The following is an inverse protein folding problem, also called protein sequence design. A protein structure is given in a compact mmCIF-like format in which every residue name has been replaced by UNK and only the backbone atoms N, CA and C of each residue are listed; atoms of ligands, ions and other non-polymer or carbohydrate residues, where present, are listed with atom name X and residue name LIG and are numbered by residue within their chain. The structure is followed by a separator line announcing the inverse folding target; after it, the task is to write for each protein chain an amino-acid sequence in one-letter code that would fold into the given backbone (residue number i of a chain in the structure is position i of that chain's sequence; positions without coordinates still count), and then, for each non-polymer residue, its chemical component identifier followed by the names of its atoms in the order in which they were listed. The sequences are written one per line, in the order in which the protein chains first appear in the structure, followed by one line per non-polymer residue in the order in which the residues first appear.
data_IF_381232045863
#
_entry.id   IF_381232045863
#
_cell.length_a   1.000
_cell.length_b   1.000
_cell.length_c   1.000
_cell.angle_alpha   90.00
_cell.angle_beta   90.00
_cell.angle_gamma   90.00
#
_symmetry.space_group_name_H-M   'P 1'
#
loop_
_entity.id
_entity.type
_entity.pdbx_description
1 polymer ?
#
# COMPACT_ATOMS: atom_id res chain seq x y z
N UNK A 1 -16.92 5.41 2.12
CA UNK A 1 -16.80 3.78 1.66
C UNK A 1 -15.84 3.62 0.90
N UNK A 2 -15.15 2.50 0.51
CA UNK A 2 -14.00 2.32 -0.41
C UNK A 2 -14.55 2.35 -2.18
N UNK A 3 -13.94 2.32 -2.92
CA UNK A 3 -14.44 2.08 -4.50
C UNK A 3 -14.61 0.98 -4.50
N UNK A 4 -15.77 0.33 -5.27
CA UNK A 4 -16.09 -1.15 -5.88
C UNK A 4 -15.17 -1.95 -5.99
N UNK A 5 -13.98 -1.44 -6.79
CA UNK A 5 -12.53 -2.29 -7.37
C UNK A 5 -11.92 -2.66 -6.19
N UNK A 6 -11.77 -1.93 -5.05
CA UNK A 6 -11.30 -2.28 -3.83
C UNK A 6 -11.92 -3.20 -2.81
N UNK A 7 -13.32 -2.87 -2.77
CA UNK A 7 -14.44 -3.64 -2.21
C UNK A 7 -14.45 -4.93 -2.75
N UNK A 8 -14.24 -5.43 -4.04
CA UNK A 8 -14.25 -6.71 -4.53
C UNK A 8 -12.56 -7.67 -3.98
N UNK A 9 -11.43 -6.66 -4.45
CA UNK A 9 -10.16 -7.45 -3.91
C UNK A 9 -9.88 -7.67 -2.75
N UNK A 10 -10.25 -6.81 -1.83
CA UNK A 10 -10.46 -7.19 -0.28
C UNK A 10 -11.22 -7.92 0.45
N UNK A 11 -12.56 -8.60 -0.47
CA UNK A 11 -13.46 -8.92 0.06
C UNK A 11 -12.92 -10.62 -0.42
N UNK A 12 -12.31 -10.48 -1.58
CA UNK A 12 -11.68 -12.00 -1.39
C UNK A 12 -10.56 -12.54 -1.06
N UNK A 13 -9.66 -11.55 -0.33
CA UNK A 13 -8.67 -11.71 0.73
C UNK A 13 -8.93 -11.94 2.18
N UNK A 14 -9.70 -11.44 2.46
CA UNK A 14 -10.28 -10.88 3.87
C UNK A 14 -11.75 -11.58 4.29
N UNK A 15 -11.89 -11.84 5.50
CA UNK A 15 -13.42 -12.13 5.57
C UNK A 15 -14.04 -11.05 6.16
N UNK A 16 -15.27 -10.81 6.19
CA UNK A 16 -16.15 -9.98 6.29
C UNK A 16 -15.79 -8.94 7.50
N UNK A 17 -15.51 -9.99 8.79
CA UNK A 17 -15.35 -8.94 10.03
C UNK A 17 -13.46 -8.20 10.23
N UNK A 18 -12.76 -9.23 9.16
CA UNK A 18 -11.40 -8.59 8.66
C UNK A 18 -11.56 -7.44 8.10
N UNK A 19 -12.49 -7.26 7.36
CA UNK A 19 -12.85 -6.05 5.67
C UNK A 19 -13.44 -5.12 6.58
N UNK A 20 -14.40 -5.65 7.71
CA UNK A 20 -15.12 -4.16 8.45
C UNK A 20 -13.66 -3.82 9.62
N UNK A 21 -12.77 -4.44 10.20
CA UNK A 21 -11.85 -4.10 10.68
C UNK A 21 -10.96 -2.89 10.03
N UNK A 22 -10.80 -3.70 8.86
CA UNK A 22 -9.91 -2.60 7.96
C UNK A 22 -10.11 -1.12 7.17
N UNK A 23 -11.24 -1.09 7.47
CA UNK A 23 -12.48 -0.16 6.76
C UNK A 23 -12.71 0.84 8.18
N UNK A 24 -12.45 0.57 9.45
CA UNK A 24 -12.46 1.26 10.57
C UNK A 24 -11.31 1.90 10.61
N UNK A 25 -10.11 0.70 10.68
CA UNK A 25 -9.11 1.50 10.75
C UNK A 25 -8.70 2.47 10.14
N UNK A 26 -8.88 2.06 8.87
CA UNK A 26 -8.77 3.11 7.73
C UNK A 26 -9.26 4.27 7.94
N UNK A 27 -10.30 3.95 8.49
CA UNK A 27 -11.16 5.76 8.23
C UNK A 27 -10.60 6.33 9.90
N UNK A 28 -10.23 5.51 10.94
CA UNK A 28 -9.67 6.14 12.23
C UNK A 28 -8.11 6.76 11.66
N UNK A 29 -7.56 6.31 11.21
CA UNK A 29 -6.61 6.72 10.38
C UNK A 29 -6.62 8.62 9.70
N UNK A 30 -7.41 8.17 8.78
CA UNK A 30 -8.15 9.48 7.86
C UNK A 30 -8.16 10.73 8.94
N UNK A 31 -9.41 9.88 10.22
CA UNK A 31 -9.67 11.16 11.02
C UNK A 31 -8.75 11.62 12.06
N UNK A 32 -7.73 10.78 12.41
CA UNK A 32 -7.02 11.18 13.64
C UNK A 32 -5.44 11.04 13.32
N UNK A 33 -5.06 10.87 12.23
CA UNK A 33 -3.64 10.85 11.43
C UNK A 33 -2.64 10.73 12.31
N UNK A 34 -2.53 9.53 13.24
CA UNK A 34 -1.74 9.13 14.34
C UNK A 34 -1.85 7.54 14.15
N UNK A 35 -0.84 6.75 13.88
CA UNK A 35 -0.53 5.77 13.64
C UNK A 35 -0.50 4.52 14.99
N UNK A 36 -0.37 5.79 15.85
CA UNK A 36 -0.16 5.09 17.36
C UNK A 36 -1.12 4.01 17.64
N UNK A 37 -0.57 2.71 17.88
CA UNK A 37 -1.59 1.60 18.40
C UNK A 37 -2.30 2.07 19.74
N UNK A 38 -1.83 2.62 20.44
CA UNK A 38 -2.50 3.07 21.94
C UNK A 38 -3.79 3.75 21.37
N UNK A 39 -3.61 4.86 21.00
CA UNK A 39 -4.56 5.70 19.94
C UNK A 39 -5.53 5.16 19.14
N UNK A 40 -4.92 4.34 18.14
CA UNK A 40 -6.06 3.38 17.60
C UNK A 40 -6.99 2.83 18.40
N UNK A 41 -6.12 2.18 19.07
CA UNK A 41 -6.70 1.35 19.99
C UNK A 41 -8.23 2.05 21.04
N UNK A 42 -7.81 3.16 21.87
CA UNK A 42 -8.54 3.94 22.26
C UNK A 42 -9.90 4.26 21.21
N UNK A 43 -9.83 4.67 20.40
CA UNK A 43 -10.89 5.62 19.55
C UNK A 43 -11.71 4.23 18.96
N UNK A 44 -11.13 3.33 19.01
CA UNK A 44 -11.88 2.14 17.92
C UNK A 44 -13.28 1.79 18.26
N UNK A 45 -14.17 2.17 18.01
CA UNK A 45 -15.32 1.57 17.74
C UNK A 45 -16.09 0.90 18.08
N UNK A 46 -15.87 -0.68 19.23
CA UNK A 46 -15.84 -1.81 19.41
C UNK A 46 -16.26 -1.28 21.51
N UNK A 47 -17.33 -1.50 21.50
CA UNK A 47 -17.63 -1.76 23.39
C UNK A 47 -16.70 -2.55 24.02
N UNK A 48 -15.92 -2.67 24.39
CA UNK A 48 -15.00 -4.09 25.01
C UNK A 48 -13.41 -2.79 25.93
N UNK A 49 -13.04 -3.62 26.56
CA UNK A 49 -12.26 -3.32 27.42
C UNK A 49 -10.78 -2.87 26.28
N UNK A 50 -10.50 -2.06 26.58
CA UNK A 50 -9.11 -1.08 26.06
C UNK A 50 -8.03 -2.36 25.73
N UNK A 51 -7.43 -2.98 26.52
CA UNK A 51 -6.42 -3.68 26.63
C UNK A 51 -7.12 -5.12 25.43
N UNK A 52 -7.96 -5.44 25.26
CA UNK A 52 -9.20 -6.45 24.36
C UNK A 52 -9.14 -5.51 22.82
N UNK A 53 -9.43 -4.55 22.81
CA UNK A 53 -8.98 -3.70 22.09
C UNK A 53 -8.28 -3.86 20.94
N UNK A 54 -6.78 -3.18 22.06
CA UNK A 54 -5.43 -3.42 21.59
C UNK A 54 -4.58 -4.69 21.32
N UNK A 55 -5.18 -5.51 21.65
CA UNK A 55 -4.57 -7.41 21.64
C UNK A 55 -5.34 -7.50 19.85
N UNK A 56 -6.63 -6.81 20.13
CA UNK A 56 -7.51 -7.75 18.54
C UNK A 56 -6.76 -6.77 17.40
N UNK A 57 -6.46 -5.32 17.35
CA UNK A 57 -5.92 -4.44 16.66
C UNK A 57 -4.44 -5.56 16.27
N UNK A 58 -3.71 -5.42 17.19
CA UNK A 58 -2.19 -6.35 16.90
C UNK A 58 -2.40 -8.02 16.36
N UNK A 59 -3.62 -8.67 16.93
CA UNK A 59 -3.79 -9.78 15.83
C UNK A 59 -4.06 -9.29 14.69
N UNK A 60 -4.75 -8.55 13.91
CA UNK A 60 -5.11 -8.46 13.08
C UNK A 60 -4.35 -7.51 12.14
N UNK A 61 -3.39 -6.59 12.61
CA UNK A 61 -2.11 -6.09 11.79
C UNK A 61 -0.87 -7.53 11.94
N UNK A 62 -0.64 -8.39 12.39
CA UNK A 62 0.21 -9.61 12.27
C UNK A 62 -0.61 -10.57 11.41
N UNK A 63 -1.58 -10.36 10.65
CA UNK A 63 -2.09 -11.53 9.83
C UNK A 63 -1.66 -11.59 8.84
N UNK A 64 -1.28 -13.10 8.07
CA UNK A 64 -0.15 -13.31 7.47
C UNK A 64 -0.91 -13.18 5.86
N UNK A 65 -2.03 -13.05 5.75
CA UNK A 65 -3.26 -12.28 4.82
C UNK A 65 -2.96 -10.20 4.37
N UNK A 66 -2.60 -10.04 5.41
CA UNK A 66 -1.88 -8.79 5.59
C UNK A 66 -0.71 -8.14 4.71
N UNK A 67 -0.55 -8.80 3.57
CA UNK A 67 0.50 -8.73 2.93
C UNK A 67 0.40 -7.72 1.62
N UNK A 68 1.63 -7.44 1.47
CA UNK A 68 1.64 -6.19 0.59
C UNK A 68 1.56 -7.11 -1.39
N UNK A 69 1.73 -8.53 -0.90
CA UNK A 69 1.47 -9.06 -2.29
C UNK A 69 0.43 -9.52 -2.47
N UNK A 70 -0.42 -9.56 -1.36
CA UNK A 70 -2.02 -10.11 -1.60
C UNK A 70 -2.65 -9.03 -1.64
N UNK A 71 -2.47 -7.96 -0.84
CA UNK A 71 -3.61 -6.60 -0.71
C UNK A 71 -3.15 -5.62 -1.84
N UNK A 72 -1.76 -5.49 -2.50
CA UNK A 72 -1.58 -4.25 -2.26
C UNK A 72 -0.92 -4.10 -4.22
N UNK A 73 -0.44 -5.76 -4.32
CA UNK A 73 -0.29 -5.75 -5.37
C UNK A 73 -1.54 -5.90 -6.43
N UNK A 74 -2.81 -6.71 -5.91
CA UNK A 74 -4.01 -6.37 -7.11
C UNK A 74 -4.37 -4.75 -7.06
N UNK A 75 -4.32 -3.67 -6.16
CA UNK A 75 -5.03 -2.57 -6.33
C UNK A 75 -3.90 -1.97 -7.09
N UNK A 76 -2.67 -2.17 -6.99
CA UNK A 76 -2.01 -1.61 -8.27
C UNK A 76 -1.68 -1.65 -9.24
N UNK A 77 -1.93 -3.29 -9.90
CA UNK A 77 -2.32 -3.75 -11.37
C UNK A 77 -3.46 -3.06 -11.64
N UNK A 78 -5.10 -2.59 -10.96
CA UNK A 78 -5.88 -2.16 -11.55
C UNK A 78 -5.81 -0.76 -11.40
N UNK A 79 -4.76 0.09 -10.44
CA UNK A 79 -4.38 1.16 -11.26
C UNK A 79 -3.89 1.56 -12.57
N UNK A 80 -2.71 0.80 -12.67
CA UNK A 80 -1.75 0.64 -13.61
C UNK A 80 -2.37 -0.06 -15.06
N UNK A 81 -3.32 -0.82 -15.07
CA UNK A 81 -3.97 -1.18 -16.00
C UNK A 81 -5.20 -0.02 -16.11
N UNK A 82 -5.74 0.56 -15.49
CA UNK A 82 -6.66 1.97 -15.70
C UNK A 82 -6.25 2.67 -16.15
N UNK A 83 -4.87 2.90 -15.90
CA UNK A 83 -4.02 3.84 -16.68
C UNK A 83 -3.89 4.02 -18.39
N UNK A 84 -3.30 2.25 -18.13
CA UNK A 84 -3.03 2.34 -19.74
C UNK A 84 -3.80 2.08 -20.58
N UNK A 85 -5.26 1.64 -20.16
CA UNK A 85 -6.87 1.15 -21.21
C UNK A 85 -7.09 2.16 -21.05
N UNK A 86 -7.01 3.68 -20.15
CA UNK A 86 -8.14 4.88 -20.27
C UNK A 86 -9.94 4.81 -20.26
N UNK A 87 -10.06 2.63 -19.67
CA UNK A 87 -11.49 3.13 -19.96
C UNK A 87 -11.63 3.79 -18.23
N UNK A 88 -13.00 3.63 -18.50
CA UNK A 88 -13.93 4.84 -17.11
C UNK A 88 -13.36 5.83 -16.48
N UNK A 89 -12.60 6.52 -17.61
CA UNK A 89 -11.94 7.80 -17.00
C UNK A 89 -12.70 9.38 -17.41
N UNK A 90 -13.29 10.07 -16.98
CA UNK A 90 -13.78 11.11 -17.13
C UNK A 90 -12.77 12.12 -17.97
N UNK A 91 -13.23 12.66 -19.14
CA UNK A 91 -12.35 13.71 -19.87
C UNK A 91 -10.90 14.99 -18.87
N UNK A 92 -11.63 15.07 -17.94
CA UNK A 92 -10.31 15.72 -17.11
C UNK A 92 -9.27 14.88 -16.31
N UNK A 93 -10.31 13.63 -15.92
CA UNK A 93 -8.77 12.72 -15.76
C UNK A 93 -8.07 12.32 -16.98
N UNK A 94 -8.25 12.09 -18.28
CA UNK A 94 -7.57 11.51 -19.41
C UNK A 94 -6.95 12.87 -19.36
N UNK A 95 -6.88 14.01 -19.61
CA UNK A 95 -6.23 15.02 -19.57
C UNK A 95 -5.18 15.50 -18.46
N UNK A 96 -5.71 15.08 -17.36
CA UNK A 96 -4.46 15.24 -16.23
C UNK A 96 -3.22 14.04 -16.26
N UNK A 97 -3.73 13.45 -16.56
CA UNK A 97 -2.79 12.05 -17.12
C UNK A 97 -1.99 11.95 -18.31
N UNK A 98 -2.46 12.93 -19.28
CA UNK A 98 -1.54 13.35 -20.19
C UNK A 98 -0.68 13.82 -19.91
N UNK A 99 -0.72 15.05 -19.25
CA UNK A 99 -0.16 15.47 -18.18
C UNK A 99 0.86 15.19 -17.37
N UNK A 100 0.95 14.01 -16.86
CA UNK A 100 1.77 13.28 -16.22
C UNK A 100 2.98 12.61 -17.21
N UNK A 101 3.86 13.33 -16.92
CA UNK A 101 5.03 13.54 -18.37
C UNK A 101 5.47 12.13 -18.77
N UNK A 102 5.39 11.45 -17.82
CA UNK A 102 6.57 10.09 -18.14
C UNK A 102 5.54 8.83 -18.84
N UNK A 103 4.31 8.53 -19.00
CA UNK A 103 3.58 7.92 -19.96
C UNK A 103 3.66 8.76 -21.23
N UNK A 104 4.28 9.99 -21.43
CA UNK A 104 4.67 10.08 -23.06
C UNK A 104 5.45 9.41 -23.66
N UNK A 105 6.58 8.46 -22.86
CA UNK A 105 7.54 8.01 -23.46
C UNK A 105 7.33 6.42 -23.66
N UNK A 106 6.51 5.86 -23.17
CA UNK A 106 6.05 4.39 -23.21
C UNK A 106 6.71 3.76 -21.95
N UNK A 107 7.14 4.09 -21.16
CA UNK A 107 8.19 3.72 -20.19
C UNK A 107 7.85 4.01 -18.97
N UNK A 108 7.68 3.20 -17.43
CA UNK A 108 7.40 2.93 -16.30
C UNK A 108 8.69 3.17 -15.45
N UNK A 109 8.82 4.61 -15.25
CA UNK A 109 10.04 4.79 -14.03
C UNK A 109 9.96 4.27 -12.67
N UNK A 110 10.87 3.49 -12.16
CA UNK A 110 10.95 2.77 -10.65
C UNK A 110 12.09 3.66 -10.02
N UNK A 111 11.39 4.29 -9.06
CA UNK A 111 12.68 4.60 -7.98
C UNK A 111 13.17 3.77 -7.55
N UNK A 112 13.82 3.29 -6.85
CA UNK A 112 14.46 3.07 -5.79
C UNK A 112 14.80 3.71 -4.50
N UNK A 113 14.73 3.57 -3.35
CA UNK A 113 14.62 3.91 -1.99
C UNK A 113 15.48 3.21 -0.61
N UNK A 114 16.00 3.96 0.07
CA UNK A 114 16.20 3.01 1.57
C UNK A 114 16.12 4.30 3.14
N UNK A 115 15.54 4.09 3.78
CA UNK A 115 14.77 5.00 5.00
C UNK A 115 15.29 4.07 6.17
N UNK A 116 16.23 4.73 7.16
CA UNK A 116 16.31 3.88 8.44
C UNK A 116 15.27 5.06 9.55
N UNK A 117 14.34 3.96 9.79
CA UNK A 117 13.28 4.59 11.31
C UNK A 117 13.85 4.00 12.44
N UNK A 118 14.45 4.61 13.39
CA UNK A 118 14.37 4.22 14.88
C UNK A 118 15.40 2.45 14.39
N UNK A 119 16.66 2.02 13.68
CA UNK A 119 17.34 1.41 13.72
C UNK A 119 16.80 0.37 12.71
N UNK A 120 15.52 0.54 12.07
CA UNK A 120 15.20 -0.46 11.22
C UNK A 120 15.27 0.04 9.92
N UNK A 121 15.83 -0.39 8.92
CA UNK A 121 16.32 -0.18 7.75
C UNK A 121 15.30 -0.81 6.58
N UNK A 122 14.23 0.26 6.20
CA UNK A 122 13.33 0.09 5.35
C UNK A 122 13.75 0.42 3.71
N UNK A 123 13.88 -0.60 2.69
CA UNK A 123 14.19 -0.55 1.53
C UNK A 123 12.87 -1.30 0.74
N UNK A 124 12.62 0.22 -0.08
CA UNK A 124 12.07 0.33 -1.06
C UNK A 124 11.92 0.76 -2.73
N UNK A 125 10.76 0.35 -3.06
CA UNK A 125 10.76 0.36 -4.84
C UNK A 125 9.49 1.14 -5.12
N UNK A 126 9.44 2.65 -5.74
CA UNK A 126 8.37 3.11 -6.18
C UNK A 126 8.41 3.20 -7.54
N UNK A 127 6.92 3.28 -7.81
CA UNK A 127 6.70 4.23 -9.35
C UNK A 127 6.54 5.68 -9.06
N UNK A 128 7.27 6.30 -10.24
CA UNK A 128 7.29 7.50 -10.13
C UNK A 128 6.10 7.92 -11.11
N UNK A 129 5.18 8.63 -10.49
CA UNK A 129 3.78 9.16 -11.06
C UNK A 129 4.01 10.63 -11.23
N UNK A 130 4.25 11.11 -12.37
CA UNK A 130 4.41 12.84 -12.17
C UNK A 130 4.72 13.35 -11.17
N UNK A 131 4.86 14.31 -10.46
CA UNK A 131 5.05 14.48 -9.19
C UNK A 131 5.15 13.80 -7.99
N UNK A 132 4.97 12.78 -7.85
CA UNK A 132 4.72 11.73 -6.66
C UNK A 132 5.56 10.50 -7.05
N UNK A 133 5.78 9.63 -5.93
CA UNK A 133 6.57 8.19 -6.20
C UNK A 133 5.15 7.56 -5.24
N UNK A 134 4.80 6.32 -5.65
CA UNK A 134 3.90 5.86 -5.37
C UNK A 134 4.45 4.21 -4.72
N UNK A 135 4.89 3.69 -3.38
CA UNK A 135 5.37 2.49 -2.96
C UNK A 135 5.14 1.24 -3.89
N UNK A 136 5.81 0.74 -4.47
CA UNK A 136 4.65 -0.76 -5.09
C UNK A 136 5.46 -1.62 -4.01
N UNK A 137 6.64 -1.68 -3.06
CA UNK A 137 7.16 -2.49 -2.46
C UNK A 137 7.91 -2.21 -1.52
N UNK A 138 8.26 -3.04 -0.55
CA UNK A 138 8.97 -3.00 0.24
C UNK A 138 9.19 -3.87 1.50
N UNK A 139 10.51 -3.55 2.17
CA UNK A 139 11.07 -4.80 2.94
C UNK A 139 12.06 -4.11 4.14
N UNK A 140 12.05 -4.83 5.03
CA UNK A 140 12.88 -4.85 6.22
C UNK A 140 14.55 -5.32 5.93
N UNK A 141 15.46 -4.46 5.80
CA UNK A 141 16.88 -5.19 5.96
C UNK A 141 17.32 -5.17 6.99
N UNK A 142 17.57 -6.83 7.05
CA UNK A 142 18.34 -7.03 8.90
C UNK A 142 19.61 -6.98 8.79
N UNK A 143 20.10 -6.06 8.33
CA UNK A 143 21.20 -4.99 8.74
C UNK A 143 21.83 -3.56 8.66
N UNK A 144 22.11 -3.37 9.43
CA UNK A 144 22.83 -1.86 9.03
C UNK A 144 23.85 -1.85 7.76
N UNK A 145 23.66 -0.34 7.28
CA UNK A 145 24.44 -0.29 6.10
C UNK A 145 24.02 -0.19 4.42
N UNK A 146 24.81 -0.79 3.74
CA UNK A 146 24.50 -0.29 2.49
C UNK A 146 23.55 -1.75 1.73
N UNK A 147 22.62 -1.45 0.69
CA UNK A 147 22.00 -2.82 0.45
C UNK A 147 23.28 -2.86 -0.98
N UNK A 148 23.47 -4.54 -1.21
CA UNK A 148 23.94 -4.91 -2.27
C UNK A 148 23.56 -5.33 -3.35
N UNK A 149 23.87 -5.43 -4.64
CA UNK A 149 23.25 -5.70 -6.46
C UNK A 149 22.12 -6.68 -5.99
N UNK A 150 22.57 -7.74 -5.17
CA UNK A 150 21.84 -9.02 -4.65
C UNK A 150 20.43 -8.65 -4.57
N UNK A 151 20.30 -7.59 -3.69
CA UNK A 151 19.29 -7.27 -2.31
C UNK A 151 18.29 -6.48 -3.44
N UNK A 152 18.80 -5.26 -4.46
CA UNK A 152 18.83 -4.38 -5.04
C UNK A 152 17.84 -5.17 -6.22
N UNK A 153 18.08 -6.51 -7.10
CA UNK A 153 17.43 -7.22 -7.79
C UNK A 153 16.59 -7.77 -7.22
N UNK A 154 16.78 -8.57 -6.10
CA UNK A 154 15.61 -9.63 -5.38
C UNK A 154 14.43 -8.40 -5.16
N UNK A 155 14.66 -7.34 -4.52
CA UNK A 155 13.35 -6.22 -4.19
C UNK A 155 13.08 -5.71 -6.02
N UNK A 156 13.53 -5.39 -6.57
CA UNK A 156 12.48 -5.21 -8.55
C UNK A 156 12.11 -6.31 -8.67
N UNK A 157 12.50 -7.32 -8.43
CA UNK A 157 11.90 -8.63 -9.01
C UNK A 157 10.81 -9.18 -8.55
N UNK A 158 10.72 -8.84 -7.21
CA UNK A 158 9.50 -8.67 -6.59
C UNK A 158 8.30 -7.58 -6.93
N UNK A 159 8.81 -6.30 -7.58
CA UNK A 159 7.98 -5.50 -7.96
C UNK A 159 7.84 -5.32 -9.27
N UNK A 160 8.38 -5.87 -10.38
CA UNK A 160 8.38 -5.38 -11.97
C UNK A 160 7.28 -6.76 -12.23
N UNK A 161 6.57 -7.61 -11.28
CA UNK A 161 5.43 -8.42 -11.86
C UNK A 161 4.13 -7.23 -11.40
N UNK A 162 4.14 -6.69 -11.25
CA UNK A 162 2.89 -5.36 -11.15
C UNK A 162 2.72 -4.82 -12.16
N UNK A 163 3.62 -4.11 -13.07
CA UNK A 163 3.54 -3.92 -14.69
C UNK A 163 3.72 -4.65 -16.01
N UNK A 164 3.84 -6.08 -15.63
CA UNK A 164 3.42 -6.80 -16.66
C UNK A 164 2.34 -7.00 -16.67
#
# INVERSE_FOLDING_TARGET
MFPASYQTTLRTHLSETQYLTLQLLLLLLQAHQQVKLSVLASVFPQPIQYQSRKRNLQRFLTLPKLTLKVLWFPLLKYWVRQVETGRGMNRDQRRRLRALKHHKHGYWILAIDRTEWKGRNIFMVSVVWGTHALPVYWELLGQAGTSDLKTQQRLLNAALPVFK
#
